data_IF_582258129628
#
_entry.id   IF_582258129628
#
_cell.length_a   1.000
_cell.length_b   1.000
_cell.length_c   1.000
_cell.angle_alpha   90.00
_cell.angle_beta   90.00
_cell.angle_gamma   90.00
#
_symmetry.space_group_name_H-M   'P 1'
#
loop_
_entity.id
_entity.type
_entity.pdbx_description
1 polymer ?
#
# COMPACT_ATOMS: atom_id res chain seq x y z
N UNK A 1 -21.55 17.21 -49.22
CA UNK A 1 -20.95 18.17 -48.39
C UNK A 1 -21.75 18.25 -47.12
N UNK A 2 -21.00 18.39 -46.03
CA UNK A 2 -21.58 18.59 -44.60
C UNK A 2 -22.08 20.06 -44.63
N UNK A 3 -23.02 19.95 -44.10
CA UNK A 3 -23.45 21.82 -43.71
C UNK A 3 -22.90 22.33 -42.69
N UNK A 4 -22.23 23.90 -43.19
CA UNK A 4 -21.73 24.56 -41.83
C UNK A 4 -22.47 24.11 -40.41
N UNK A 5 -23.48 24.23 -40.10
CA UNK A 5 -23.91 24.08 -39.02
C UNK A 5 -23.61 22.61 -38.34
N UNK A 6 -23.56 21.62 -39.32
CA UNK A 6 -23.39 20.19 -39.17
C UNK A 6 -21.88 20.29 -38.08
N UNK A 7 -20.74 20.80 -38.80
CA UNK A 7 -19.45 21.43 -38.71
C UNK A 7 -19.40 21.60 -37.58
N UNK A 8 -20.54 22.80 -36.86
CA UNK A 8 -20.53 23.94 -35.78
C UNK A 8 -21.09 23.02 -34.95
N UNK A 9 -21.63 22.01 -34.83
CA UNK A 9 -22.47 20.91 -33.85
C UNK A 9 -21.42 20.07 -33.38
N UNK A 10 -20.54 19.20 -34.55
CA UNK A 10 -19.28 18.45 -34.59
C UNK A 10 -18.37 19.17 -33.48
N UNK A 11 -17.82 20.29 -34.21
CA UNK A 11 -16.80 21.22 -33.30
C UNK A 11 -17.45 20.94 -31.53
N UNK A 12 -18.49 21.65 -31.34
CA UNK A 12 -18.98 22.29 -29.84
C UNK A 12 -19.14 20.46 -29.37
N UNK A 13 -19.57 19.53 -29.94
CA UNK A 13 -19.43 18.19 -29.31
C UNK A 13 -18.21 18.12 -28.34
N UNK A 14 -17.11 18.33 -29.86
CA UNK A 14 -15.93 17.79 -29.35
C UNK A 14 -15.29 18.86 -28.24
N UNK A 15 -15.65 19.88 -28.19
CA UNK A 15 -15.31 20.70 -27.34
C UNK A 15 -16.20 20.48 -25.73
N UNK A 16 -16.96 20.22 -25.70
CA UNK A 16 -17.88 19.70 -24.92
C UNK A 16 -17.05 17.98 -24.15
N UNK A 17 -16.85 17.22 -24.80
CA UNK A 17 -16.50 16.31 -24.36
C UNK A 17 -14.57 16.43 -23.75
N UNK A 18 -14.28 17.28 -24.39
CA UNK A 18 -12.53 17.59 -24.25
C UNK A 18 -13.01 18.32 -22.94
N UNK A 19 -13.68 19.04 -22.70
CA UNK A 19 -14.28 20.29 -21.03
C UNK A 19 -14.72 19.11 -19.74
N UNK A 20 -15.42 18.09 -19.92
CA UNK A 20 -15.89 17.24 -19.39
C UNK A 20 -14.54 16.21 -19.03
N UNK A 21 -13.74 15.29 -20.07
CA UNK A 21 -12.30 14.73 -19.91
C UNK A 21 -11.52 15.78 -19.07
N UNK A 22 -11.10 16.59 -19.11
CA UNK A 22 -10.33 17.75 -17.96
C UNK A 22 -11.50 17.93 -16.70
N UNK A 23 -12.36 18.46 -16.71
CA UNK A 23 -13.52 18.27 -15.60
C UNK A 23 -13.13 17.19 -14.63
N UNK A 24 -13.12 15.40 -15.16
CA UNK A 24 -12.77 14.54 -14.84
C UNK A 24 -11.45 14.68 -14.11
N UNK A 25 -10.56 14.75 -14.93
CA UNK A 25 -9.22 14.58 -14.75
C UNK A 25 -8.45 15.71 -13.47
N UNK A 26 -9.59 16.96 -13.95
CA UNK A 26 -9.23 17.86 -12.40
C UNK A 26 -9.97 17.57 -11.05
N UNK A 27 -11.09 16.40 -11.39
CA UNK A 27 -11.45 16.19 -9.82
C UNK A 27 -10.49 15.25 -9.36
N UNK A 28 -9.98 14.08 -10.37
CA UNK A 28 -9.07 12.99 -9.92
C UNK A 28 -7.52 14.01 -9.23
N UNK A 29 -7.20 15.28 -10.14
CA UNK A 29 -6.11 15.58 -8.86
C UNK A 29 -6.05 16.55 -7.91
N UNK A 30 -7.41 16.60 -7.19
CA UNK A 30 -7.94 17.32 -6.22
C UNK A 30 -8.05 16.33 -5.57
N UNK A 31 -8.34 14.81 -5.63
CA UNK A 31 -8.42 14.07 -4.73
C UNK A 31 -6.78 13.23 -3.73
N UNK A 32 -6.17 13.74 -4.57
CA UNK A 32 -5.13 13.73 -4.14
C UNK A 32 -3.74 14.91 -3.84
N UNK A 33 -3.61 15.67 -2.93
CA UNK A 33 -2.73 16.48 -2.70
C UNK A 33 -1.31 16.35 -3.52
N UNK A 34 -0.88 14.65 -3.75
CA UNK A 34 0.45 14.15 -4.39
C UNK A 34 0.49 14.09 -5.99
N UNK A 35 -0.73 14.48 -6.60
CA UNK A 35 -1.47 14.25 -7.80
C UNK A 35 -1.44 15.76 -8.72
N UNK A 36 -1.26 16.70 -7.83
CA UNK A 36 -1.35 18.22 -8.57
C UNK A 36 -0.86 18.75 -9.51
N UNK A 37 -1.45 18.45 -10.96
CA UNK A 37 -1.00 19.22 -12.31
C UNK A 37 -0.44 17.85 -12.91
N UNK A 38 -0.86 16.55 -12.34
CA UNK A 38 0.46 15.44 -12.73
C UNK A 38 -0.46 15.18 -14.43
N UNK A 39 -2.40 15.10 -13.82
CA UNK A 39 -3.48 14.50 -15.02
C UNK A 39 -2.87 16.24 -16.30
N UNK A 40 -2.58 16.72 -16.19
CA UNK A 40 -2.31 18.02 -17.10
C UNK A 40 -0.86 17.65 -17.72
N UNK A 41 0.42 16.65 -16.90
CA UNK A 41 1.70 16.74 -17.90
C UNK A 41 1.57 15.40 -18.42
N UNK A 42 0.52 14.63 -18.18
CA UNK A 42 1.20 12.82 -18.26
C UNK A 42 0.69 13.04 -19.99
N UNK A 43 -0.22 13.73 -20.34
CA UNK A 43 -0.72 13.91 -22.22
C UNK A 43 0.25 14.74 -22.80
N UNK A 44 0.81 16.18 -22.62
CA UNK A 44 1.95 16.45 -22.83
C UNK A 44 3.39 15.42 -23.36
N UNK A 45 3.84 15.06 -21.85
CA UNK A 45 5.18 14.38 -22.07
C UNK A 45 3.90 12.94 -22.73
N UNK A 46 3.32 12.20 -23.22
CA UNK A 46 2.71 11.08 -23.92
C UNK A 46 2.76 11.42 -25.51
N UNK A 47 2.37 12.84 -25.74
CA UNK A 47 1.94 13.13 -27.27
C UNK A 47 3.91 13.63 -28.19
N UNK A 48 4.67 14.20 -26.91
CA UNK A 48 6.04 14.17 -27.27
C UNK A 48 6.78 12.74 -27.63
N UNK A 49 6.31 11.69 -26.68
CA UNK A 49 6.78 10.67 -26.47
C UNK A 49 6.41 9.85 -28.18
N UNK A 50 4.99 9.41 -28.25
CA UNK A 50 4.47 8.92 -29.50
C UNK A 50 4.72 10.17 -30.59
N UNK A 51 5.12 10.91 -31.00
CA UNK A 51 5.55 11.91 -31.82
C UNK A 51 6.96 11.31 -32.10
N UNK A 52 7.68 11.66 -31.03
CA UNK A 52 9.11 11.09 -31.01
C UNK A 52 9.18 9.81 -31.77
N UNK A 53 8.28 8.87 -31.69
CA UNK A 53 7.98 7.09 -31.85
C UNK A 53 7.99 7.38 -33.35
N UNK A 54 6.81 8.34 -33.73
CA UNK A 54 6.51 8.39 -35.32
C UNK A 54 7.30 9.05 -36.03
N UNK A 55 8.38 9.73 -35.37
CA UNK A 55 9.59 10.12 -36.27
C UNK A 55 10.99 9.56 -36.23
N UNK A 56 10.60 8.45 -35.79
CA UNK A 56 12.00 7.37 -36.24
C UNK A 56 12.36 6.86 -37.24
N UNK A 57 13.29 6.64 -38.11
CA UNK A 57 14.05 6.60 -39.31
C UNK A 57 14.49 4.74 -39.02
N UNK A 58 14.76 4.51 -37.83
CA UNK A 58 15.33 3.54 -37.62
C UNK A 58 15.18 2.87 -36.60
N UNK A 59 15.51 1.63 -35.87
CA UNK A 59 15.40 0.92 -34.88
C UNK A 59 13.91 0.37 -34.41
N UNK A 60 13.78 0.14 -33.37
CA UNK A 60 12.01 -0.59 -33.67
C UNK A 60 10.70 0.13 -33.89
N UNK A 61 11.04 1.26 -33.91
CA UNK A 61 9.65 2.43 -34.03
C UNK A 61 9.86 2.57 -35.47
N UNK A 62 10.65 2.20 -36.38
CA UNK A 62 10.89 3.24 -37.55
C UNK A 62 9.08 2.84 -38.83
N UNK A 63 8.64 1.77 -37.94
CA UNK A 63 7.48 1.51 -38.97
C UNK A 63 6.48 1.85 -38.30
N UNK A 64 6.51 2.65 -36.49
CA UNK A 64 4.98 3.11 -36.14
C UNK A 64 5.05 4.18 -36.99
N UNK A 65 3.58 4.14 -36.91
CA UNK A 65 2.65 5.41 -37.31
C UNK A 65 1.33 5.70 -36.47
N UNK A 66 0.81 6.43 -36.28
CA UNK A 66 -0.55 6.96 -35.98
C UNK A 66 -1.26 7.94 -36.80
N UNK A 67 -2.56 7.30 -36.58
CA UNK A 67 -3.92 7.89 -37.77
C UNK A 67 -4.19 8.71 -37.15
N UNK A 68 -4.77 9.62 -37.27
CA UNK A 68 -5.97 11.25 -36.55
C UNK A 68 -6.84 10.47 -35.39
N UNK A 69 -7.36 9.15 -35.90
CA UNK A 69 -8.03 8.32 -34.70
C UNK A 69 -7.26 7.75 -33.45
N UNK A 70 -5.84 7.49 -33.85
CA UNK A 70 -5.02 6.85 -32.70
C UNK A 70 -4.42 8.07 -31.99
N UNK A 71 -4.06 8.99 -32.48
CA UNK A 71 -4.09 10.38 -31.84
C UNK A 71 -5.13 11.03 -30.59
N UNK A 72 -6.52 10.71 -31.38
CA UNK A 72 -7.54 11.37 -30.72
C UNK A 72 -7.60 10.49 -28.92
N UNK A 73 -7.07 8.88 -29.62
CA UNK A 73 -6.86 7.91 -28.94
C UNK A 73 -5.92 8.01 -27.66
N UNK A 74 -4.92 7.97 -28.10
CA UNK A 74 -3.71 8.47 -27.41
C UNK A 74 -3.96 9.52 -26.15
N UNK A 75 -4.23 10.87 -26.87
CA UNK A 75 -4.88 11.94 -26.18
C UNK A 75 -5.74 11.53 -25.04
N UNK A 76 -7.10 10.91 -25.35
CA UNK A 76 -7.73 10.46 -24.49
C UNK A 76 -7.30 9.70 -23.14
N UNK A 77 -6.57 8.39 -23.32
CA UNK A 77 -6.00 7.96 -22.97
C UNK A 77 -4.97 8.58 -21.69
N UNK A 78 -4.19 9.37 -22.17
CA UNK A 78 -3.41 9.98 -21.58
C UNK A 78 -4.12 11.08 -20.42
N UNK A 79 -5.33 11.21 -20.50
CA UNK A 79 -5.83 12.25 -19.55
C UNK A 79 -6.72 11.43 -19.09
N UNK A 80 -7.13 10.03 -19.23
CA UNK A 80 -7.75 9.34 -18.15
C UNK A 80 -7.26 7.91 -17.54
N UNK A 81 -6.20 8.24 -17.64
CA UNK A 81 -5.00 6.86 -17.04
C UNK A 81 -5.25 6.62 -15.42
N UNK A 82 -5.72 7.72 -15.03
CA UNK A 82 -5.63 7.74 -13.73
C UNK A 82 -7.58 7.51 -13.41
N UNK A 83 -8.28 7.79 -13.74
CA UNK A 83 -9.50 7.89 -13.81
C UNK A 83 -10.42 6.49 -12.93
N UNK A 84 -9.42 5.49 -12.81
CA UNK A 84 -10.01 5.19 -11.26
C UNK A 84 -9.87 4.92 -10.23
N UNK A 85 -8.76 5.81 -9.97
CA UNK A 85 -8.69 6.74 -8.49
C UNK A 85 -9.88 7.33 -7.71
N UNK A 86 -10.86 7.63 -8.72
CA UNK A 86 -11.91 8.36 -8.17
C UNK A 86 -12.57 7.88 -7.26
N UNK A 87 -12.82 6.33 -7.87
CA UNK A 87 -13.47 5.08 -6.91
C UNK A 87 -12.56 4.27 -6.31
N UNK A 88 -11.51 4.59 -6.19
CA UNK A 88 -10.25 3.85 -4.97
C UNK A 88 -10.20 4.77 -3.55
N UNK A 89 -10.42 3.94 -2.50
CA UNK A 89 -10.56 4.57 -1.24
C UNK A 89 -9.08 5.39 -1.37
N UNK A 90 -8.98 6.90 -0.22
CA UNK A 90 -8.34 7.33 -0.18
C UNK A 90 -7.09 7.22 0.34
N UNK A 91 -7.28 6.11 1.42
CA UNK A 91 -5.69 5.52 2.37
C UNK A 91 -5.52 4.32 1.47
N UNK A 92 -6.18 3.80 0.40
CA UNK A 92 -5.21 3.25 -0.91
C UNK A 92 -4.22 4.31 -1.60
N UNK A 93 -5.16 5.01 -2.04
CA UNK A 93 -4.17 6.36 -3.50
C UNK A 93 -3.29 6.87 -2.41
N UNK A 94 -3.20 7.42 -1.09
CA UNK A 94 -2.60 8.28 -0.26
C UNK A 94 -1.68 7.65 0.65
N UNK A 95 -1.72 6.37 0.75
CA UNK A 95 -0.64 4.93 1.03
C UNK A 95 0.64 5.85 1.42
N UNK A 96 1.13 6.71 2.70
CA UNK A 96 2.28 6.97 2.97
C UNK A 96 3.21 5.86 3.55
N UNK A 97 2.71 4.87 4.38
CA UNK A 97 3.61 4.20 4.62
C UNK A 97 3.11 2.77 4.52
N UNK A 98 4.11 1.31 4.73
CA UNK A 98 3.55 0.24 4.28
C UNK A 98 2.23 -0.20 5.59
N UNK A 99 2.78 -0.41 6.79
CA UNK A 99 1.07 -0.59 7.63
C UNK A 99 0.16 0.41 7.81
N UNK A 100 0.06 1.37 6.73
CA UNK A 100 -1.00 2.65 7.04
C UNK A 100 -1.87 1.87 6.73
N UNK A 101 -3.28 1.99 6.50
CA UNK A 101 -4.64 2.07 6.89
C UNK A 101 -5.54 3.56 6.84
N UNK A 102 -6.49 3.11 8.21
CA UNK A 102 -7.07 4.31 8.28
C UNK A 102 -6.40 4.92 9.33
N UNK A 103 -5.21 4.68 9.98
CA UNK A 103 -3.93 4.54 10.53
C UNK A 103 -2.94 4.25 10.24
N UNK A 104 -1.66 4.30 10.57
CA UNK A 104 -0.32 3.90 10.91
C UNK A 104 -0.29 2.73 12.06
N UNK A 105 -0.23 1.61 11.54
CA UNK A 105 -0.18 0.58 12.66
C UNK A 105 0.98 0.47 13.22
N UNK A 106 2.17 0.44 12.97
CA UNK A 106 3.53 1.14 13.72
C UNK A 106 3.37 1.64 15.13
N UNK A 107 2.18 2.64 15.22
CA UNK A 107 1.88 3.21 16.72
C UNK A 107 1.85 1.83 17.61
N UNK A 108 1.12 0.70 17.00
CA UNK A 108 0.82 -0.35 18.07
C UNK A 108 1.83 -1.14 18.02
N UNK A 109 3.20 -1.66 17.10
CA UNK A 109 4.64 -2.01 17.09
C UNK A 109 4.84 -1.66 17.86
N UNK A 110 5.11 -0.10 18.20
CA UNK A 110 5.93 0.82 19.12
C UNK A 110 5.24 0.22 20.41
N UNK A 111 4.20 0.06 21.01
CA UNK A 111 3.44 0.17 22.04
C UNK A 111 3.74 -1.16 22.48
N UNK A 112 4.02 -2.39 21.61
CA UNK A 112 4.34 -3.71 21.83
C UNK A 112 5.96 -3.72 22.29
N UNK A 113 6.86 -2.77 21.49
CA UNK A 113 8.24 -3.01 22.13
C UNK A 113 8.19 -2.23 23.61
N UNK A 114 7.63 -0.84 23.65
CA UNK A 114 7.26 -0.61 24.97
C UNK A 114 7.12 -1.44 26.40
N UNK A 115 5.96 -2.45 25.96
CA UNK A 115 5.45 -3.59 26.81
C UNK A 115 7.24 -4.56 26.91
N UNK A 116 7.71 -5.12 26.52
CA UNK A 116 9.04 -5.35 26.32
C UNK A 116 10.10 -4.68 26.76
N UNK A 117 9.89 -3.35 26.83
CA UNK A 117 10.96 -3.03 27.78
C UNK A 117 10.81 -2.67 29.09
N UNK A 118 9.07 -2.52 29.71
CA UNK A 118 8.59 -2.77 30.56
C UNK A 118 8.98 -4.14 31.35
N UNK A 119 8.64 -5.26 30.90
CA UNK A 119 8.90 -6.45 31.10
C UNK A 119 10.17 -6.75 31.14
N UNK A 120 11.01 -6.46 30.84
CA UNK A 120 12.66 -6.03 30.82
C UNK A 120 12.99 -5.54 31.68
N UNK A 121 12.09 -4.25 32.31
CA UNK A 121 12.58 -3.84 33.76
C UNK A 121 12.23 -4.41 34.91
N UNK A 122 10.83 -5.29 34.79
CA UNK A 122 10.49 -5.98 35.66
C UNK A 122 10.96 -6.85 36.16
N UNK A 123 11.79 -7.83 35.17
CA UNK A 123 12.89 -8.75 35.23
C UNK A 123 14.01 -8.46 35.80
N UNK A 124 14.66 -7.20 35.79
CA UNK A 124 15.86 -6.68 36.35
C UNK A 124 15.87 -6.61 37.89
N UNK A 125 14.27 -5.63 38.20
CA UNK A 125 13.64 -6.15 39.45
C UNK A 125 13.87 -6.96 40.45
N UNK A 126 13.06 -8.29 39.64
CA UNK A 126 12.70 -9.16 40.17
C UNK A 126 14.07 -9.99 40.09
N UNK A 127 14.97 -9.97 39.71
CA UNK A 127 16.40 -10.45 39.72
C UNK A 127 16.92 -9.79 41.25
N UNK A 128 17.01 -8.56 41.19
CA UNK A 128 17.96 -7.90 42.25
C UNK A 128 17.35 -8.17 43.69
N UNK A 129 16.04 -8.15 43.47
CA UNK A 129 15.20 -8.85 45.06
C UNK A 129 15.08 -9.95 45.07
N UNK A 130 15.59 -10.79 43.88
CA UNK A 130 16.17 -12.39 44.61
C UNK A 130 17.74 -12.15 44.59
N UNK A 131 18.05 -11.39 44.94
CA UNK A 131 19.91 -11.24 45.71
C UNK A 131 20.71 -11.22 43.96
N UNK A 132 20.42 -10.68 43.20
CA UNK A 132 21.46 -10.70 41.96
C UNK A 132 22.11 -9.42 42.32
N UNK A 133 23.75 -9.59 41.61
CA UNK A 133 24.24 -8.40 41.50
C UNK A 133 23.43 -7.00 40.55
N UNK A 134 22.86 -5.70 41.56
CA UNK A 134 22.54 -4.58 40.91
C UNK A 134 22.75 -4.17 39.81
N UNK A 135 24.59 -4.19 39.96
CA UNK A 135 25.27 -3.01 38.83
C UNK A 135 25.32 -4.50 38.05
N UNK A 136 25.76 -5.05 37.66
CA UNK A 136 25.32 -6.46 36.70
C UNK A 136 23.81 -6.42 35.99
N UNK A 137 23.19 -6.36 37.04
CA UNK A 137 21.59 -6.54 36.44
C UNK A 137 20.96 -4.98 35.55
N UNK A 138 21.65 -4.17 36.28
CA UNK A 138 21.07 -2.73 35.96
C UNK A 138 21.74 -2.56 33.81
N UNK A 139 22.95 -3.39 34.06
CA UNK A 139 23.84 -3.46 33.21
C UNK A 139 23.13 -4.63 31.75
N UNK A 140 22.86 -5.51 31.85
CA UNK A 140 22.06 -6.20 31.56
C UNK A 140 20.41 -5.75 30.87
N UNK A 141 19.98 -4.56 31.77
CA UNK A 141 18.88 -4.07 31.23
C UNK A 141 19.03 -2.67 30.31
N UNK A 142 20.37 -1.98 30.37
CA UNK A 142 20.60 -0.87 29.45
C UNK A 142 20.75 -1.51 28.46
N UNK A 143 21.49 -2.85 28.30
CA UNK A 143 21.76 -3.39 26.46
C UNK A 143 20.28 -3.98 26.28
N UNK A 144 19.64 -4.38 26.95
CA UNK A 144 18.39 -4.89 26.32
C UNK A 144 17.67 -4.00 25.96
N UNK A 145 17.19 -2.85 26.16
CA UNK A 145 16.57 -1.52 26.05
C UNK A 145 17.52 -0.97 24.63
N UNK A 146 18.75 -1.00 24.65
CA UNK A 146 19.44 -0.51 23.69
C UNK A 146 19.14 -1.30 22.32
N UNK A 147 19.00 -2.80 22.66
CA UNK A 147 18.79 -3.86 21.46
C UNK A 147 17.14 -3.65 20.84
N UNK A 148 16.10 -3.65 22.04
CA UNK A 148 15.25 -3.22 21.74
C UNK A 148 14.86 -1.91 20.75
N UNK A 149 15.81 -0.83 21.12
CA UNK A 149 15.91 0.04 20.20
C UNK A 149 15.88 0.50 19.18
N UNK A 150 17.01 -0.06 18.93
CA UNK A 150 17.45 -0.52 17.59
C UNK A 150 17.04 -1.50 16.96
N UNK A 151 15.86 -2.49 16.98
CA UNK A 151 15.52 -3.58 16.72
C UNK A 151 13.74 -2.49 16.23
N UNK A 152 13.64 -1.78 16.98
CA UNK A 152 12.31 -1.01 16.58
C UNK A 152 12.51 0.02 15.63
N UNK A 153 13.92 1.10 15.82
CA UNK A 153 14.01 1.90 14.65
C UNK A 153 14.24 0.77 13.72
N UNK A 154 14.91 -0.28 13.46
CA UNK A 154 14.85 -1.10 12.31
C UNK A 154 13.37 -1.43 11.50
N UNK A 155 12.80 -1.74 12.21
CA UNK A 155 11.18 -2.08 11.52
C UNK A 155 10.63 -0.80 11.38
N UNK A 156 10.53 0.44 12.18
CA UNK A 156 10.02 1.73 11.39
C UNK A 156 10.99 1.98 10.36
N UNK A 157 12.31 1.81 9.68
CA UNK A 157 12.58 2.10 8.63
C UNK A 157 12.50 1.30 7.50
N UNK A 158 11.63 -0.21 7.80
CA UNK A 158 11.11 -1.00 6.96
C UNK A 158 9.87 -0.05 6.92
N UNK A 159 8.94 0.76 7.43
CA UNK A 159 7.62 1.05 7.17
C UNK A 159 7.77 1.83 6.24
N UNK A 160 8.41 2.57 5.79
CA UNK A 160 8.78 3.57 5.07
C UNK A 160 8.87 3.06 3.51
N UNK A 161 8.13 4.07 2.76
CA UNK A 161 8.31 3.00 1.19
C UNK A 161 9.38 3.43 0.36
N UNK A 162 10.45 2.18 -0.43
CA UNK A 162 11.73 2.24 -0.44
C UNK A 162 11.55 1.90 -2.07
N UNK A 163 12.44 2.18 -2.85
CA UNK A 163 12.79 1.84 -4.54
C UNK A 163 13.12 -0.30 -4.39
N UNK A 164 13.94 -0.54 -3.00
CA UNK A 164 13.85 -1.82 -3.42
C UNK A 164 14.01 -2.14 -1.74
N UNK A 165 13.81 -3.37 -1.47
CA UNK A 165 14.72 -4.16 -0.16
C UNK A 165 15.16 -5.58 -0.53
N UNK A 166 16.27 -5.04 0.18
CA UNK A 166 17.21 -6.47 0.59
C UNK A 166 16.69 -7.92 1.03
N UNK A 167 16.80 -8.73 0.33
CA UNK A 167 16.37 -10.08 1.06
C UNK A 167 16.55 -10.06 2.44
N UNK A 168 18.26 -9.69 2.72
CA UNK A 168 18.85 -9.74 4.46
C UNK A 168 17.84 -8.94 5.28
N UNK A 169 17.68 -7.69 4.92
CA UNK A 169 15.98 -6.93 5.48
C UNK A 169 15.38 -8.18 5.64
N UNK A 170 14.38 -9.01 5.16
CA UNK A 170 13.44 -9.73 5.15
C UNK A 170 13.36 -10.66 5.84
N UNK A 171 14.62 -11.28 5.99
CA UNK A 171 15.56 -12.18 7.56
C UNK A 171 15.67 -11.59 8.60
N UNK A 172 16.03 -10.37 9.04
CA UNK A 172 16.30 -9.80 9.80
C UNK A 172 14.73 -9.25 10.44
N UNK A 173 13.97 -8.97 9.70
CA UNK A 173 12.36 -8.48 9.81
C UNK A 173 11.75 -9.89 10.08
N UNK A 174 11.54 -10.70 10.08
CA UNK A 174 11.67 -12.33 10.03
C UNK A 174 11.51 -12.57 11.86
N UNK A 175 13.43 -12.36 11.82
CA UNK A 175 14.04 -12.99 13.37
C UNK A 175 13.44 -12.07 14.46
N UNK A 176 13.36 -10.49 13.57
CA UNK A 176 12.42 -9.12 14.99
C UNK A 176 11.10 -9.66 15.24
N UNK A 177 10.55 -10.38 14.04
CA UNK A 177 8.85 -11.17 13.96
C UNK A 177 8.86 -12.59 15.57
N UNK A 178 9.59 -12.72 15.33
CA UNK A 178 9.65 -13.91 16.21
C UNK A 178 9.85 -13.82 17.82
N UNK A 179 10.04 -12.75 18.15
CA UNK A 179 10.12 -11.97 19.70
C UNK A 179 8.72 -12.39 19.56
N UNK A 180 8.43 -12.46 21.61
CA UNK A 180 7.36 -12.86 22.01
C UNK A 180 6.44 -12.09 22.86
N UNK A 181 5.88 -11.22 23.06
CA UNK A 181 5.20 -10.71 24.27
C UNK A 181 3.85 -11.23 24.86
N UNK A 182 3.84 -11.06 25.93
CA UNK A 182 3.02 -11.73 26.81
C UNK A 182 1.65 -11.00 26.78
N UNK A 183 0.38 -10.81 26.32
CA UNK A 183 -0.60 -11.04 26.19
C UNK A 183 -1.75 -10.71 27.24
N UNK A 184 -2.57 -10.47 28.03
CA UNK A 184 -3.20 -10.35 28.73
C UNK A 184 -5.05 -10.12 28.78
N UNK A 185 -4.96 -9.53 27.77
CA UNK A 185 -6.58 -8.91 27.54
C UNK A 185 -6.77 -9.82 26.17
N UNK A 186 -7.97 -10.27 26.07
CA UNK A 186 -8.78 -10.86 25.06
C UNK A 186 -8.59 -10.02 24.11
N UNK A 187 -8.72 -10.31 23.01
CA UNK A 187 -8.49 -9.50 22.02
C UNK A 187 -9.36 -9.42 20.66
N UNK A 188 -10.50 -10.01 21.45
CA UNK A 188 -11.89 -10.07 20.45
C UNK A 188 -12.59 -9.66 21.12
N UNK A 189 -12.88 -8.82 22.63
CA UNK A 189 -13.39 -7.47 22.89
C UNK A 189 -13.38 -6.24 22.07
N UNK A 190 -14.33 -5.90 21.97
CA UNK A 190 -14.67 -4.72 21.13
C UNK A 190 -14.67 -4.46 19.52
N UNK A 191 -14.05 -5.40 19.16
CA UNK A 191 -13.72 -5.65 17.55
C UNK A 191 -15.08 -5.76 17.01
N UNK A 192 -14.98 -5.34 15.55
CA UNK A 192 -16.75 -6.02 15.12
C UNK A 192 -16.85 -7.33 14.59
N UNK A 193 -18.13 -7.67 14.31
CA UNK A 193 -18.28 -8.43 14.04
C UNK A 193 -17.63 -9.24 13.21
N UNK A 194 -17.34 -9.00 11.68
CA UNK A 194 -16.80 -9.43 10.64
C UNK A 194 -15.51 -9.71 11.02
N UNK A 195 -15.01 -8.78 11.86
CA UNK A 195 -13.07 -9.16 12.29
C UNK A 195 -13.25 -10.64 13.19
N UNK A 196 -14.29 -10.53 14.28
CA UNK A 196 -14.48 -11.71 15.02
C UNK A 196 -14.77 -12.57 14.22
N UNK A 197 -15.45 -12.99 12.76
CA UNK A 197 -15.10 -13.95 12.29
C UNK A 197 -13.95 -14.16 11.60
N UNK A 198 -13.08 -13.60 11.58
CA UNK A 198 -12.00 -13.77 10.91
C UNK A 198 -11.26 -14.24 11.99
N UNK A 199 -10.98 -13.52 13.38
CA UNK A 199 -10.31 -14.18 14.55
C UNK A 199 -10.81 -15.72 14.56
N UNK A 200 -9.37 -16.49 14.84
CA UNK A 200 -9.69 -17.79 15.61
C UNK A 200 -10.77 -17.93 16.71
N UNK A 201 -10.25 -19.33 17.43
CA UNK A 201 -11.04 -19.17 18.68
C UNK A 201 -10.47 -18.67 19.80
N UNK A 202 -11.22 -18.53 20.52
CA UNK A 202 -11.01 -17.71 21.45
C UNK A 202 -9.51 -18.43 21.98
N UNK A 203 -8.29 -17.84 22.37
CA UNK A 203 -6.89 -17.79 22.91
C UNK A 203 -7.15 -18.29 25.03
N UNK A 204 -6.52 -18.92 25.73
CA UNK A 204 -6.61 -19.29 26.91
C UNK A 204 -5.46 -17.88 27.13
N UNK A 205 -5.77 -17.00 28.20
CA UNK A 205 -5.01 -15.83 28.77
C UNK A 205 -3.77 -16.14 30.02
N UNK A 206 -3.23 -15.78 30.49
CA UNK A 206 -2.15 -15.03 29.55
C UNK A 206 -1.45 -16.15 28.26
N UNK A 207 -1.44 -14.97 27.22
CA UNK A 207 -0.86 -15.57 25.78
C UNK A 207 0.51 -14.91 25.68
N UNK A 208 1.44 -15.79 24.94
CA UNK A 208 2.77 -15.52 24.33
C UNK A 208 2.36 -14.73 22.82
N UNK A 209 2.16 -13.73 22.14
CA UNK A 209 2.30 -13.63 21.12
C UNK A 209 3.62 -13.14 20.47
N UNK A 210 3.80 -13.71 19.04
CA UNK A 210 4.62 -12.74 18.11
C UNK A 210 4.57 -11.18 18.29
N UNK A 211 5.62 -10.78 17.93
CA UNK A 211 5.91 -9.35 17.91
C UNK A 211 5.53 -8.29 16.98
N UNK A 212 5.65 -9.41 15.72
CA UNK A 212 4.99 -8.72 14.31
C UNK A 212 4.25 -10.39 13.96
N UNK A 213 2.70 -10.25 13.14
CA UNK A 213 2.31 -11.60 12.78
C UNK A 213 1.28 -11.30 11.28
N UNK A 214 1.25 -11.86 10.42
CA UNK A 214 -0.23 -12.11 10.15
C UNK A 214 -0.79 -12.90 10.09
N UNK A 215 -1.79 -12.13 11.20
CA UNK A 215 -2.91 -13.00 11.52
C UNK A 215 -3.98 -13.21 10.88
N UNK A 216 -4.63 -14.30 11.18
CA UNK A 216 -6.02 -14.61 10.13
C UNK A 216 -6.93 -13.32 10.23
N UNK A 217 -7.43 -12.71 10.90
CA UNK A 217 -8.10 -11.27 11.14
C UNK A 217 -7.45 -10.00 9.99
N UNK A 218 -6.24 -10.26 9.38
CA UNK A 218 -5.53 -9.03 8.72
C UNK A 218 -5.99 -9.83 7.28
N UNK A 219 -6.29 -10.97 7.26
CA UNK A 219 -6.69 -11.48 5.57
C UNK A 219 -7.95 -11.37 5.17
N UNK A 220 -7.94 -10.52 4.93
CA UNK A 220 -9.97 -10.50 4.04
C UNK A 220 -10.06 -10.85 2.95
N UNK A 221 -10.91 -11.94 3.10
CA UNK A 221 -11.00 -12.67 1.61
C UNK A 221 -12.25 -11.97 0.44
N UNK A 222 -11.85 -12.10 -0.83
CA UNK A 222 -12.62 -11.20 -1.88
C UNK A 222 -13.88 -12.12 -2.19
N UNK A 223 -14.88 -11.39 -2.73
CA UNK A 223 -16.11 -12.01 -2.97
C UNK A 223 -15.94 -12.41 -4.60
N UNK A 224 -17.15 -13.58 -4.43
CA UNK A 224 -16.79 -14.03 -5.80
C UNK A 224 -17.13 -13.17 -6.89
N UNK A 225 -18.11 -12.10 -6.67
CA UNK A 225 -18.78 -11.01 -7.13
C UNK A 225 -17.75 -9.77 -7.51
N UNK A 226 -16.53 -9.83 -7.25
CA UNK A 226 -14.88 -8.92 -6.93
C UNK A 226 -14.19 -9.54 -8.40
N UNK A 227 -14.36 -11.01 -8.78
CA UNK A 227 -13.71 -11.65 -9.22
C UNK A 227 -13.81 -11.23 -11.07
N UNK A 228 -12.75 -10.18 -11.37
CA UNK A 228 -12.64 -10.20 -13.03
C UNK A 228 -12.51 -12.00 -13.88
N UNK A 229 -13.23 -12.11 -14.78
CA UNK A 229 -13.58 -13.86 -15.44
C UNK A 229 -12.47 -13.39 -16.49
N UNK A 230 -11.10 -14.04 -16.64
CA UNK A 230 -10.51 -14.54 -17.40
C UNK A 230 -10.48 -13.80 -19.06
N UNK A 231 -11.50 -13.98 -19.43
CA UNK A 231 -12.47 -13.69 -21.13
C UNK A 231 -13.15 -12.26 -20.48
N UNK A 232 -12.87 -11.26 -19.83
CA UNK A 232 -13.49 -9.85 -19.75
C UNK A 232 -13.44 -9.22 -20.86
N UNK A 233 -14.87 -8.44 -21.49
CA UNK A 233 -14.31 -7.39 -22.45
C UNK A 233 -13.47 -6.61 -22.34
N UNK A 234 -13.05 -6.17 -21.19
CA UNK A 234 -12.17 -4.79 -20.83
C UNK A 234 -10.78 -5.30 -21.30
N UNK A 235 -10.59 -6.59 -21.56
CA UNK A 235 -9.16 -7.26 -21.85
C UNK A 235 -7.98 -6.87 -20.04
N UNK A 236 -8.36 -7.06 -19.37
CA UNK A 236 -7.96 -6.59 -17.90
C UNK A 236 -7.47 -7.76 -17.77
N UNK A 237 -5.78 -8.24 -17.97
CA UNK A 237 -5.06 -9.35 -17.61
C UNK A 237 -4.27 -9.29 -16.56
N UNK A 238 -4.20 -8.38 -15.30
CA UNK A 238 -3.91 -8.13 -14.01
C UNK A 238 -4.12 -9.70 -13.68
N UNK A 239 -3.05 -10.71 -12.74
CA UNK A 239 -3.85 -11.40 -11.67
C UNK A 239 -4.59 -10.97 -10.36
N UNK A 240 -5.29 -11.87 -10.44
CA UNK A 240 -6.18 -11.32 -9.22
C UNK A 240 -5.42 -11.74 -8.23
N UNK A 241 -5.31 -11.29 -6.88
CA UNK A 241 -5.18 -11.57 -5.80
C UNK A 241 -5.98 -12.10 -5.50
N UNK A 242 -5.60 -13.35 -4.34
CA UNK A 242 -6.42 -14.29 -3.60
C UNK A 242 -7.21 -13.56 -2.45
N UNK A 243 -6.96 -12.08 -2.08
CA UNK A 243 -7.44 -11.41 -0.68
C UNK A 243 -7.92 -10.31 -1.66
N UNK A 244 -8.70 -9.52 -0.89
CA UNK A 244 -9.13 -7.95 -0.90
C UNK A 244 -8.11 -6.89 -0.24
N UNK A 245 -8.00 -7.62 0.49
CA UNK A 245 -7.08 -6.75 1.44
C UNK A 245 -6.26 -7.74 2.32
N UNK A 246 -4.61 -7.21 2.34
CA UNK A 246 -3.77 -8.30 3.21
C UNK A 246 -3.38 -7.04 3.91
N UNK A 247 -3.97 -7.27 5.26
CA UNK A 247 -3.15 -6.08 6.32
C UNK A 247 -2.36 -7.09 7.30
N UNK A 248 -1.44 -8.33 6.67
CA UNK A 248 -0.47 -8.86 7.50
C UNK A 248 0.53 -7.77 7.64
N UNK A 249 1.35 -8.02 8.93
CA UNK A 249 2.34 -6.54 9.13
C UNK A 249 3.54 -7.25 8.99
N UNK A 250 3.97 -8.42 8.50
CA UNK A 250 5.58 -9.21 7.86
C UNK A 250 5.09 -8.83 6.78
N UNK A 251 3.66 -8.99 6.22
CA UNK A 251 3.84 -9.10 4.89
C UNK A 251 3.87 -7.63 4.57
N UNK A 252 3.55 -6.87 5.10
CA UNK A 252 3.92 -5.18 4.36
C UNK A 252 5.26 -4.64 4.45
N UNK A 253 5.64 -5.12 5.89
CA UNK A 253 6.98 -5.01 6.34
C UNK A 253 8.21 -5.28 5.10
N UNK A 254 7.51 -6.16 4.38
CA UNK A 254 8.35 -7.04 3.34
C UNK A 254 7.80 -6.40 2.24
N UNK A 255 7.19 -5.64 1.65
CA UNK A 255 7.28 -5.16 0.43
C UNK A 255 8.20 -4.64 -0.48
N UNK A 256 8.65 -4.69 -1.33
CA UNK A 256 10.07 -4.76 -2.11
C UNK A 256 9.89 -3.55 -2.70
N UNK A 257 8.84 -3.02 -3.04
CA UNK A 257 8.84 -1.81 -3.77
C UNK A 257 7.77 -0.63 -3.24
N UNK A 258 7.93 0.67 -3.27
CA UNK A 258 6.74 1.07 -2.17
C UNK A 258 6.03 0.90 -1.04
N UNK A 259 4.55 1.16 -0.88
CA UNK A 259 4.03 0.97 -0.07
C UNK A 259 3.07 -0.22 -0.16
N UNK A 260 2.99 -0.48 -1.16
CA UNK A 260 1.25 -0.70 -1.39
C UNK A 260 1.65 -2.37 -2.13
N UNK A 261 0.55 -3.03 -1.56
CA UNK A 261 0.32 -4.30 -1.32
C UNK A 261 0.15 -5.03 -3.07
N UNK A 262 -0.02 -6.23 -3.04
CA UNK A 262 -0.53 -6.49 -4.67
C UNK A 262 -2.37 -6.10 -4.96
N UNK A 263 -3.26 -6.52 -3.42
CA UNK A 263 -4.12 -6.31 -3.39
C UNK A 263 -4.25 -4.92 -3.42
N UNK A 264 -3.60 -3.48 -2.62
CA UNK A 264 -3.84 -2.26 -3.01
C UNK A 264 -4.04 -2.13 -4.49
N UNK A 265 -3.03 -2.18 -4.75
CA UNK A 265 -2.56 -2.13 -6.37
C UNK A 265 -3.38 -2.63 -7.80
N UNK A 266 -4.02 -4.19 -7.15
CA UNK A 266 -4.94 -4.52 -8.05
C UNK A 266 -6.66 -3.35 -7.65
N UNK A 267 -6.87 -3.06 -6.95
CA UNK A 267 -8.02 -2.16 -6.37
C UNK A 267 -7.84 -0.92 -7.19
N UNK A 268 -6.39 -0.11 -7.37
CA UNK A 268 -6.34 0.88 -7.75
C UNK A 268 -6.66 0.42 -9.60
#
# INVERSE_FOLDING_TARGET
AVSVETRALIRAQKQLFESFIQLLADAIDAKSPYTGGHCARVPELTKLLAGAACAATDGPFRDFTLGEEDWEAVHIAAWLHDCGKVTTPEYIVDKATKLEVLYDRIHEIRMRFEVLKRDAEIACWQAIAGGADEAAARAALAAGWALLDEEFAFVAACNEGGEEIDPARIERLQQIAARTWLRTLDDRLGVSPDELRRKGPAVALPVLEALLADKPEHRVARGADELIPADNPWGFRLQVPALLYNRGELTNLSIGRGTLTDEDRYKI
#
